data_IF_596994544490
#
_entry.id   IF_596994544490
#
_cell.length_a   1.000
_cell.length_b   1.000
_cell.length_c   1.000
_cell.angle_alpha   90.00
_cell.angle_beta   90.00
_cell.angle_gamma   90.00
#
_symmetry.space_group_name_H-M   'P 1'
#
loop_
_entity.id
_entity.type
_entity.pdbx_description
1 polymer ?
#
# COMPACT_ATOMS: atom_id res chain seq x y z
N UNK A 1 -8.30 13.78 -47.85
CA UNK A 1 -8.36 12.50 -47.16
C UNK A 1 -7.45 11.54 -47.47
N UNK A 2 -6.31 11.05 -47.10
CA UNK A 2 -5.83 10.23 -47.38
C UNK A 2 -5.76 8.79 -46.58
N UNK A 3 -5.96 7.69 -47.21
CA UNK A 3 -6.51 5.99 -46.64
C UNK A 3 -5.01 5.71 -46.51
N UNK A 4 -4.25 5.08 -45.22
CA UNK A 4 -3.00 4.47 -45.34
C UNK A 4 -3.47 2.92 -44.94
N UNK A 5 -3.48 2.37 -45.56
CA UNK A 5 -3.56 0.66 -45.71
C UNK A 5 -2.26 -0.04 -45.44
N UNK A 6 -2.33 -0.30 -43.85
CA UNK A 6 -0.66 -0.78 -42.92
C UNK A 6 -1.32 -2.22 -43.00
N UNK A 7 -0.75 -3.14 -43.83
CA UNK A 7 -0.38 -4.30 -43.85
C UNK A 7 0.27 -5.42 -42.66
N UNK A 8 -0.94 -6.03 -41.91
CA UNK A 8 -0.17 -7.02 -40.73
C UNK A 8 0.90 -7.83 -41.34
N UNK A 9 2.06 -8.39 -40.90
CA UNK A 9 3.04 -9.22 -41.23
C UNK A 9 3.22 -9.66 -40.17
N UNK A 10 2.73 -11.15 -39.78
CA UNK A 10 2.79 -11.65 -38.84
C UNK A 10 3.71 -13.02 -38.88
N UNK A 11 4.93 -12.96 -38.35
CA UNK A 11 5.92 -13.58 -38.37
C UNK A 11 5.94 -15.05 -36.64
N UNK A 12 5.94 -15.99 -37.40
CA UNK A 12 5.71 -17.31 -36.49
C UNK A 12 7.32 -17.23 -35.62
N UNK A 13 7.53 -16.99 -34.20
CA UNK A 13 7.82 -17.40 -33.23
C UNK A 13 7.98 -19.05 -32.41
N UNK A 14 8.79 -20.41 -33.05
CA UNK A 14 9.11 -21.51 -32.01
C UNK A 14 9.05 -21.35 -31.07
N UNK A 15 8.57 -21.34 -29.85
CA UNK A 15 9.51 -21.83 -28.41
C UNK A 15 9.88 -22.95 -28.46
N UNK A 16 10.97 -23.72 -28.24
CA UNK A 16 11.38 -25.24 -28.03
C UNK A 16 11.54 -25.24 -26.26
N UNK A 17 10.68 -25.76 -25.79
CA UNK A 17 10.63 -26.21 -24.23
C UNK A 17 11.56 -27.01 -24.37
N UNK A 18 12.20 -26.75 -22.97
CA UNK A 18 14.14 -26.98 -22.64
C UNK A 18 13.40 -27.78 -21.17
N UNK A 19 13.43 -29.08 -20.77
CA UNK A 19 12.93 -30.22 -19.75
C UNK A 19 14.80 -29.99 -18.84
N UNK A 20 14.28 -29.73 -17.72
CA UNK A 20 15.47 -29.88 -16.41
C UNK A 20 14.78 -30.95 -15.39
N UNK A 21 15.07 -32.09 -15.65
CA UNK A 21 15.00 -33.12 -14.50
C UNK A 21 16.23 -32.44 -12.90
N UNK A 22 15.51 -32.41 -11.88
CA UNK A 22 16.29 -32.22 -10.57
C UNK A 22 16.10 -33.84 -9.90
N UNK A 23 16.67 -34.23 -9.37
CA UNK A 23 16.91 -35.56 -8.73
C UNK A 23 17.02 -34.62 -7.13
N UNK A 24 16.02 -35.43 -5.65
CA UNK A 24 16.35 -35.41 -4.92
C UNK A 24 17.60 -34.86 -3.62
N UNK A 25 17.20 -33.92 -2.60
CA UNK A 25 18.03 -34.41 -1.50
C UNK A 25 17.62 -33.14 -0.52
N UNK A 26 16.34 -33.13 0.89
CA UNK A 26 16.93 -32.91 2.03
C UNK A 26 15.52 -32.56 2.96
N UNK A 27 15.66 -33.49 4.24
CA UNK A 27 14.85 -33.22 5.17
C UNK A 27 16.17 -32.74 6.15
N UNK A 28 15.36 -32.20 7.61
CA UNK A 28 14.51 -31.63 7.97
C UNK A 28 14.61 -30.09 8.77
N UNK A 29 13.33 -29.53 8.44
CA UNK A 29 12.64 -28.65 9.92
C UNK A 29 12.87 -27.25 9.65
N UNK A 30 12.18 -25.98 10.62
CA UNK A 30 10.60 -26.14 11.11
C UNK A 30 9.69 -25.70 10.80
N UNK A 31 9.14 -25.88 11.91
CA UNK A 31 7.72 -25.63 12.16
C UNK A 31 6.98 -24.11 11.00
N UNK A 32 5.71 -24.82 10.47
CA UNK A 32 4.44 -24.49 10.38
C UNK A 32 3.39 -25.01 10.59
N UNK A 33 2.28 -24.61 11.57
CA UNK A 33 1.15 -25.08 11.89
C UNK A 33 0.20 -24.80 10.68
N UNK A 34 -0.33 -24.91 9.74
CA UNK A 34 -2.00 -24.49 8.71
C UNK A 34 -2.42 -25.91 8.56
N UNK A 35 -3.54 -25.77 9.70
CA UNK A 35 -4.47 -26.53 10.03
C UNK A 35 -5.30 -26.09 8.85
N UNK A 36 -5.35 -26.54 7.81
CA UNK A 36 -6.38 -27.17 6.53
C UNK A 36 -7.13 -28.60 6.94
N UNK A 37 -8.85 -28.30 7.45
CA UNK A 37 -9.62 -29.28 7.80
C UNK A 37 -10.10 -29.91 6.57
N UNK A 38 -9.68 -30.76 6.30
CA UNK A 38 -9.98 -31.76 5.12
C UNK A 38 -11.58 -32.39 5.45
N UNK A 39 -12.45 -31.95 5.20
CA UNK A 39 -14.02 -33.18 5.47
C UNK A 39 -13.51 -34.01 4.56
N UNK A 40 -13.41 -35.30 5.16
CA UNK A 40 -13.39 -36.84 4.60
C UNK A 40 -14.64 -37.30 3.86
N UNK A 41 -14.91 -37.44 2.74
CA UNK A 41 -16.20 -38.32 2.27
C UNK A 41 -15.99 -39.81 2.55
N UNK A 42 -17.06 -39.90 3.66
CA UNK A 42 -17.24 -41.23 4.44
C UNK A 42 -18.77 -41.69 3.40
N UNK A 43 -18.49 -42.42 2.30
CA UNK A 43 -19.36 -42.96 1.97
C UNK A 43 -19.92 -44.22 3.02
N UNK A 44 -20.92 -43.88 3.73
CA UNK A 44 -21.43 -44.69 4.14
C UNK A 44 -23.35 -45.31 3.83
N UNK A 45 -23.20 -46.58 2.98
CA UNK A 45 -24.66 -46.87 2.31
C UNK A 45 -25.77 -47.25 3.04
N UNK A 46 -26.81 -46.20 2.94
CA UNK A 46 -28.09 -46.72 3.77
C UNK A 46 -28.79 -47.00 2.62
N UNK A 47 -28.97 -48.60 2.51
CA UNK A 47 -30.22 -49.49 1.99
C UNK A 47 -31.85 -48.78 2.91
N UNK A 48 -32.68 -48.64 2.85
CA UNK A 48 -34.12 -48.40 3.74
C UNK A 48 -34.78 -48.01 2.33
N UNK A 49 -35.71 -48.89 2.15
CA UNK A 49 -36.88 -48.91 1.60
C UNK A 49 -37.43 -47.94 0.97
N UNK A 50 -37.73 -48.74 -0.20
CA UNK A 50 -38.90 -47.85 -0.88
C UNK A 50 -40.28 -47.49 -0.28
N UNK A 51 -40.54 -46.49 -0.66
CA UNK A 51 -41.97 -45.65 -0.08
C UNK A 51 -42.19 -44.67 -0.80
N UNK A 52 -43.11 -45.03 -2.21
CA UNK A 52 -43.47 -44.13 -3.09
C UNK A 52 -44.72 -43.13 -2.23
N UNK A 53 -44.88 -41.96 -2.11
CA UNK A 53 -45.94 -41.47 -1.37
C UNK A 53 -46.19 -40.54 -2.06
N UNK A 54 -47.03 -40.17 -3.29
CA UNK A 54 -47.60 -39.05 -4.18
C UNK A 54 -48.68 -38.20 -3.08
N UNK A 55 -47.93 -37.08 -2.94
CA UNK A 55 -48.63 -36.11 -2.62
C UNK A 55 -48.82 -35.35 -3.98
N UNK A 56 -50.14 -35.26 -4.14
CA UNK A 56 -50.59 -33.95 -5.37
C UNK A 56 -50.55 -32.91 -4.81
N UNK A 57 -49.81 -31.80 -5.11
CA UNK A 57 -49.65 -30.37 -4.84
C UNK A 57 -51.19 -29.78 -5.50
N UNK A 58 -51.79 -29.45 -4.94
CA UNK A 58 -53.58 -28.87 -4.87
C UNK A 58 -52.87 -26.95 -5.33
N UNK A 59 -52.86 -26.92 -6.84
CA UNK A 59 -52.67 -25.64 -7.35
C UNK A 59 -54.24 -24.82 -6.78
N UNK A 60 -53.86 -23.82 -6.24
CA UNK A 60 -55.21 -22.81 -6.12
C UNK A 60 -54.45 -21.60 -6.65
N UNK A 61 -55.44 -21.29 -7.90
CA UNK A 61 -54.82 -20.31 -9.00
C UNK A 61 -56.12 -18.78 -8.16
N UNK A 62 -55.39 -18.27 -6.70
CA UNK A 62 -56.35 -16.49 -6.81
C UNK A 62 -55.27 -15.60 -6.44
N UNK A 63 -55.09 -14.50 -7.85
CA UNK A 63 -54.19 -13.63 -7.95
C UNK A 63 -54.69 -12.51 -6.76
N UNK A 64 -54.66 -12.09 -5.73
CA UNK A 64 -54.61 -10.91 -5.23
C UNK A 64 -53.59 -10.22 -4.95
N UNK A 65 -53.29 -9.63 -6.13
CA UNK A 65 -52.17 -8.86 -6.49
C UNK A 65 -52.61 -7.41 -5.65
N UNK A 66 -52.22 -7.23 -4.21
CA UNK A 66 -52.17 -6.20 -3.43
C UNK A 66 -50.36 -5.57 -4.03
N UNK A 67 -50.64 -4.42 -4.74
CA UNK A 67 -49.27 -3.42 -4.75
C UNK A 67 -49.08 -3.23 -3.40
N UNK A 68 -48.73 -3.66 -2.71
CA UNK A 68 -47.75 -3.23 -1.87
C UNK A 68 -46.66 -2.39 -2.11
N UNK A 69 -46.51 -1.14 -2.26
CA UNK A 69 -45.29 -0.48 -2.24
C UNK A 69 -44.39 -1.26 -1.83
N UNK A 70 -43.82 -2.54 -1.83
CA UNK A 70 -41.99 -3.09 -0.84
C UNK A 70 -41.58 -1.72 -1.04
N UNK A 71 -40.86 -0.64 -0.29
CA UNK A 71 -39.56 -0.16 -0.48
C UNK A 71 -39.17 -0.88 -0.24
N UNK A 72 -37.95 -1.86 -0.95
CA UNK A 72 -37.20 -2.46 -0.79
C UNK A 72 -35.68 -1.52 -0.05
N UNK A 73 -35.85 -2.35 1.18
CA UNK A 73 -35.02 -1.76 1.92
C UNK A 73 -33.27 -1.92 1.97
N UNK A 74 -32.76 -0.93 1.03
CA UNK A 74 -31.46 -1.35 0.92
C UNK A 74 -30.58 -1.60 1.79
N UNK A 75 -30.29 -3.28 1.84
CA UNK A 75 -29.49 -3.87 3.03
C UNK A 75 -28.24 -3.01 2.97
N UNK A 76 -28.00 -2.90 4.34
CA UNK A 76 -26.46 -2.45 4.59
C UNK A 76 -25.07 -3.34 3.87
N UNK A 77 -24.80 -2.68 2.66
CA UNK A 77 -23.91 -3.12 2.03
C UNK A 77 -22.05 -2.74 2.37
N UNK A 78 -21.47 -3.48 3.13
CA UNK A 78 -20.70 -3.23 4.05
C UNK A 78 -19.34 -3.17 2.27
N UNK A 79 -19.71 -3.66 1.31
CA UNK A 79 -18.62 -3.00 0.37
C UNK A 79 -18.93 -1.72 0.00
N UNK A 80 -20.12 -1.48 -0.01
CA UNK A 80 -20.48 0.20 -0.80
C UNK A 80 -19.73 1.03 0.49
N UNK A 81 -19.49 1.03 1.96
CA UNK A 81 -19.46 1.58 3.25
C UNK A 81 -17.76 1.90 2.93
N UNK A 82 -17.71 0.51 2.75
CA UNK A 82 -15.52 0.36 2.58
C UNK A 82 -15.13 1.48 1.65
N UNK A 83 -15.68 1.22 1.00
CA UNK A 83 -15.51 1.69 -0.28
C UNK A 83 -15.31 3.75 -0.31
N UNK A 84 -16.24 4.37 0.52
CA UNK A 84 -16.77 5.47 0.94
C UNK A 84 -16.02 5.65 1.91
N UNK A 85 -15.16 5.14 2.93
CA UNK A 85 -14.95 5.27 4.07
C UNK A 85 -13.12 5.03 3.46
N UNK A 86 -12.63 4.36 2.27
CA UNK A 86 -11.27 4.31 2.08
C UNK A 86 -10.72 5.66 0.56
N UNK A 87 -12.31 6.42 0.24
CA UNK A 87 -12.37 7.39 -0.78
C UNK A 87 -11.88 8.95 0.80
N UNK A 88 -12.70 8.73 1.56
CA UNK A 88 -12.21 9.80 2.51
C UNK A 88 -10.70 10.21 3.00
N UNK A 89 -10.56 8.52 3.72
CA UNK A 89 -8.80 8.52 3.77
C UNK A 89 -8.15 8.76 3.13
N UNK A 90 -8.18 8.28 1.97
CA UNK A 90 -7.72 8.64 0.80
C UNK A 90 -7.32 9.90 0.27
N UNK A 91 -7.83 10.70 0.46
CA UNK A 91 -7.67 12.07 0.32
C UNK A 91 -7.10 13.03 1.55
N UNK A 92 -7.51 12.44 3.01
CA UNK A 92 -6.58 13.18 3.97
C UNK A 92 -5.32 12.64 4.22
N UNK A 93 -5.10 11.37 3.84
CA UNK A 93 -3.69 10.58 3.28
C UNK A 93 -2.89 10.96 2.43
N UNK A 94 -3.41 11.45 1.25
CA UNK A 94 -3.06 12.68 0.10
C UNK A 94 -2.20 13.62 0.40
N UNK A 95 -3.23 14.64 1.35
CA UNK A 95 -3.03 15.95 1.31
C UNK A 95 -1.96 16.15 2.52
N UNK A 96 -1.81 14.80 3.16
CA UNK A 96 -0.55 15.03 4.58
C UNK A 96 0.65 14.65 3.77
N UNK A 97 0.18 13.57 2.69
CA UNK A 97 1.69 13.16 2.46
C UNK A 97 2.21 14.22 1.42
N UNK A 98 1.45 14.64 0.22
CA UNK A 98 1.32 15.73 -0.18
C UNK A 98 2.46 17.34 0.37
N UNK A 99 1.70 17.50 1.49
CA UNK A 99 2.88 18.30 2.17
C UNK A 99 3.91 18.70 2.98
N UNK A 100 4.00 17.23 3.56
CA UNK A 100 5.05 16.84 3.80
C UNK A 100 6.28 16.87 2.65
N UNK A 101 5.70 16.46 1.29
CA UNK A 101 6.51 16.11 0.55
C UNK A 101 7.14 17.62 -0.19
N UNK A 102 6.53 18.69 -0.27
CA UNK A 102 6.13 20.22 -0.15
C UNK A 102 7.24 21.01 0.70
N UNK A 103 6.81 20.50 1.98
CA UNK A 103 7.79 21.49 2.84
C UNK A 103 9.46 20.47 2.80
N UNK A 104 9.52 19.20 2.56
CA UNK A 104 10.94 18.77 3.03
C UNK A 104 11.41 19.12 1.08
N UNK A 105 10.75 19.36 0.35
CA UNK A 105 11.40 19.93 -1.14
C UNK A 105 11.96 21.00 -0.50
N UNK A 106 11.07 22.17 -0.31
CA UNK A 106 11.75 23.61 0.00
C UNK A 106 12.97 23.93 1.15
N UNK A 107 13.11 22.72 2.51
CA UNK A 107 14.59 22.52 2.33
C UNK A 107 15.59 21.87 2.31
N UNK A 108 15.35 20.98 0.94
CA UNK A 108 16.36 20.45 0.39
C UNK A 108 16.83 21.48 -0.65
N UNK A 109 15.88 22.45 -1.40
CA UNK A 109 16.22 23.60 -2.03
C UNK A 109 16.91 24.88 -2.35
N UNK A 110 16.59 25.28 -0.17
CA UNK A 110 17.48 25.82 0.53
C UNK A 110 18.96 25.26 0.54
N UNK A 111 18.91 23.99 1.46
CA UNK A 111 20.30 23.27 1.21
C UNK A 111 21.27 23.36 -0.14
N UNK A 112 20.74 23.09 -0.92
CA UNK A 112 21.16 23.05 -2.20
C UNK A 112 21.35 24.47 -2.86
N UNK A 113 20.89 25.26 -2.48
CA UNK A 113 21.37 26.83 -2.28
C UNK A 113 22.30 26.76 -1.88
N UNK A 114 22.23 26.83 -0.54
CA UNK A 114 23.33 27.46 0.57
C UNK A 114 25.29 26.45 -0.10
N UNK A 115 24.55 24.98 -0.45
CA UNK A 115 25.94 24.46 -0.79
C UNK A 115 26.58 24.97 -1.90
N UNK A 116 26.08 25.70 -3.05
CA UNK A 116 26.77 26.06 -4.52
C UNK A 116 26.91 27.76 -3.86
N UNK A 117 26.60 28.30 -2.73
CA UNK A 117 27.16 29.36 -2.35
C UNK A 117 28.86 29.07 -1.37
N UNK A 118 29.58 29.88 -1.84
CA UNK A 118 30.92 29.32 -0.92
C UNK A 118 31.39 30.32 -0.27
N UNK A 119 30.56 31.40 -0.31
CA UNK A 119 30.55 32.86 0.69
C UNK A 119 29.45 32.92 1.35
N UNK A 120 28.79 31.38 1.68
CA UNK A 120 27.25 31.97 3.07
C UNK A 120 27.67 32.17 4.34
N UNK A 121 27.27 33.54 4.97
CA UNK A 121 27.05 33.56 6.38
C UNK A 121 26.68 32.90 7.31
N UNK A 122 26.73 32.59 8.43
CA UNK A 122 25.85 31.61 9.61
C UNK A 122 24.70 31.91 9.49
N UNK A 123 24.40 33.28 9.40
CA UNK A 123 22.87 34.25 9.15
C UNK A 123 22.33 33.35 8.37
N UNK A 124 22.26 32.48 7.19
CA UNK A 124 21.59 31.69 6.87
C UNK A 124 20.88 31.09 6.48
N UNK A 125 21.20 29.71 7.46
CA UNK A 125 21.21 28.84 8.46
C UNK A 125 19.54 29.11 9.37
N UNK A 126 19.92 30.45 9.97
CA UNK A 126 18.60 30.40 10.31
C UNK A 126 16.74 30.32 9.98
N UNK A 127 17.02 31.22 8.63
CA UNK A 127 16.15 30.63 7.54
C UNK A 127 15.85 29.09 7.07
N UNK A 128 16.84 28.59 7.24
CA UNK A 128 16.54 26.75 7.17
C UNK A 128 16.13 26.21 8.19
N UNK A 129 16.90 26.18 9.92
CA UNK A 129 16.00 25.61 10.89
C UNK A 129 14.62 25.92 10.87
N UNK A 130 14.62 26.91 10.67
CA UNK A 130 12.67 27.72 10.36
C UNK A 130 12.02 26.62 9.59
N UNK A 131 12.73 26.43 8.42
CA UNK A 131 11.91 25.22 7.61
C UNK A 131 12.17 23.61 8.02
N UNK A 132 13.34 23.55 8.44
CA UNK A 132 13.57 22.26 9.31
C UNK A 132 12.25 21.93 10.25
N UNK A 133 12.00 23.24 11.33
CA UNK A 133 11.03 22.89 12.37
C UNK A 133 9.77 22.86 11.91
N UNK A 134 9.72 23.54 10.78
CA UNK A 134 8.15 23.49 9.90
C UNK A 134 7.65 21.54 9.75
N UNK A 135 9.24 21.39 8.66
CA UNK A 135 8.84 20.34 7.90
C UNK A 135 8.75 18.95 9.20
N UNK A 136 9.67 19.54 10.75
CA UNK A 136 9.16 18.19 11.78
C UNK A 136 7.97 18.15 12.48
N UNK A 137 7.72 19.45 12.65
CA UNK A 137 6.22 19.67 12.83
C UNK A 137 4.92 18.79 11.76
N UNK A 138 5.20 18.83 10.63
CA UNK A 138 3.94 18.29 10.03
C UNK A 138 4.53 16.68 9.62
N UNK A 139 5.58 16.14 9.97
CA UNK A 139 6.03 14.90 10.29
C UNK A 139 5.22 14.34 11.32
N UNK A 140 5.69 15.12 12.05
CA UNK A 140 5.07 14.61 13.43
C UNK A 140 3.35 14.18 13.82
N UNK A 141 2.65 15.31 13.46
CA UNK A 141 1.26 15.32 13.19
C UNK A 141 1.16 14.51 12.15
N UNK A 142 1.98 14.11 10.50
CA UNK A 142 1.24 12.40 9.77
C UNK A 142 1.72 11.59 10.79
N UNK A 143 2.69 11.37 11.88
CA UNK A 143 2.87 9.97 12.59
C UNK A 143 1.70 9.77 13.44
N UNK A 144 1.82 11.01 14.34
CA UNK A 144 0.37 11.16 15.79
C UNK A 144 -1.13 10.55 14.59
N UNK A 145 -1.23 11.21 13.22
CA UNK A 145 -2.52 10.96 12.86
C UNK A 145 -2.72 9.59 11.87
N UNK A 146 -1.41 9.04 12.16
CA UNK A 146 -1.81 7.68 11.67
C UNK A 146 -1.72 7.30 9.51
N UNK A 147 -0.85 8.54 9.35
CA UNK A 147 -0.91 8.44 7.99
C UNK A 147 1.06 7.74 7.57
N UNK A 148 1.89 8.43 8.57
CA UNK A 148 2.86 7.66 8.53
C UNK A 148 3.40 6.58 9.31
N UNK A 149 3.90 5.60 9.31
CA UNK A 149 4.65 4.73 10.52
C UNK A 149 5.70 5.09 11.14
N UNK A 150 5.91 5.67 12.55
CA UNK A 150 6.72 5.93 13.30
C UNK A 150 8.36 5.57 12.37
N UNK A 151 8.72 4.55 12.16
CA UNK A 151 10.01 4.66 11.70
C UNK A 151 10.44 5.28 10.11
N UNK A 152 9.00 5.59 9.57
CA UNK A 152 9.04 6.30 8.43
C UNK A 152 9.37 7.66 8.45
N UNK A 153 8.50 8.26 9.58
CA UNK A 153 8.78 9.37 10.09
C UNK A 153 10.47 10.03 10.79
N UNK A 154 10.77 8.89 11.41
CA UNK A 154 12.45 8.93 11.60
C UNK A 154 13.18 9.21 10.52
N UNK A 155 13.08 8.16 9.79
CA UNK A 155 13.78 8.69 8.64
C UNK A 155 13.69 9.46 7.84
N UNK A 156 12.62 9.89 7.91
CA UNK A 156 12.47 11.38 7.20
C UNK A 156 13.15 12.56 7.73
N UNK A 157 13.03 12.57 9.11
CA UNK A 157 13.84 13.64 10.24
C UNK A 157 15.24 13.34 9.94
N UNK A 158 15.65 11.90 10.00
CA UNK A 158 17.14 11.77 9.91
C UNK A 158 17.66 12.39 8.14
N UNK A 159 16.83 12.06 7.45
CA UNK A 159 17.67 12.22 5.74
C UNK A 159 17.36 13.70 6.02
N UNK A 160 17.09 14.77 6.36
CA UNK A 160 16.37 16.22 6.41
C UNK A 160 17.92 16.87 7.78
N UNK A 161 18.48 15.88 8.47
CA UNK A 161 19.41 15.99 9.64
C UNK A 161 20.66 15.81 8.69
N UNK A 162 21.12 14.98 8.17
CA UNK A 162 22.11 14.24 7.54
C UNK A 162 22.47 15.37 6.14
N UNK A 163 21.31 16.09 5.91
CA UNK A 163 21.47 16.90 4.65
C UNK A 163 21.94 18.20 5.39
N UNK A 164 21.53 18.46 6.75
CA UNK A 164 22.46 20.01 7.01
C UNK A 164 23.60 19.58 7.34
N UNK A 165 23.91 18.75 8.01
CA UNK A 165 25.06 18.54 8.59
C UNK A 165 26.29 18.27 7.35
N UNK A 166 25.96 17.62 6.36
CA UNK A 166 26.83 17.68 5.14
C UNK A 166 27.03 19.15 4.41
N UNK A 167 25.84 19.72 5.00
CA UNK A 167 26.13 21.35 4.02
C UNK A 167 27.16 21.96 5.36
N UNK A 168 26.92 21.67 6.40
CA UNK A 168 27.72 22.30 7.64
C UNK A 168 29.05 22.02 7.31
N UNK A 169 29.63 21.22 7.25
CA UNK A 169 30.92 20.13 7.11
C UNK A 169 31.33 20.73 5.71
N UNK A 170 30.67 20.96 4.61
CA UNK A 170 31.19 21.47 3.10
C UNK A 170 31.65 22.97 3.58
N UNK A 171 31.02 23.62 4.37
CA UNK A 171 31.63 25.11 4.25
C UNK A 171 32.46 25.27 6.01
N UNK A 172 32.81 24.46 6.23
CA UNK A 172 33.70 23.93 7.73
C UNK A 172 33.23 24.28 9.19
N UNK A 173 31.97 24.41 8.96
CA UNK A 173 31.74 25.04 10.22
C UNK A 173 31.13 23.85 11.52
N UNK A 174 31.21 22.75 11.20
CA UNK A 174 31.39 21.66 11.97
C UNK A 174 32.46 20.72 11.15
N UNK A 175 33.42 20.12 12.63
CA UNK A 175 34.06 19.19 12.09
C UNK A 175 33.92 18.08 12.87
N UNK A 176 33.10 16.18 12.17
CA UNK A 176 32.95 15.77 13.59
C UNK A 176 34.53 15.38 14.05
N UNK A 177 34.45 15.23 15.59
CA UNK A 177 35.23 14.63 16.01
C UNK A 177 35.35 13.22 15.96
N UNK A 178 36.62 12.66 14.97
CA UNK A 178 36.69 11.08 14.79
C UNK A 178 37.03 10.47 16.33
N UNK A 179 35.65 9.91 16.52
CA UNK A 179 35.40 8.82 17.48
C UNK A 179 36.77 7.95 17.69
N UNK A 180 37.66 8.44 18.70
CA UNK A 180 38.49 7.50 19.24
C UNK A 180 37.82 6.11 19.70
N UNK A 181 38.58 4.57 19.02
CA UNK A 181 38.08 3.35 19.04
C UNK A 181 37.59 3.49 20.47
N UNK A 182 35.62 2.86 20.53
CA UNK A 182 35.44 2.26 22.13
C UNK A 182 35.47 0.92 20.94
N UNK A 183 36.36 0.29 21.87
CA UNK A 183 36.31 -1.26 22.10
C UNK A 183 35.20 -1.82 22.60
#
# INVERSE_FOLDING_TARGET
>A
MAAFSCSLLTLPSQIRNLSLTSSSSSSPSPFSNSSSLSFSKNLSHTLFSRGSVSLSTVQNPTQRFMVVCEVTTKKADSAVKRARLSEKRRVYNKSRKSEIRTRMRKVLEALEGLKKKPEAQAEEILPVEKLIGEAYSVIDKAVKAGTLHRNTGANRKSRLARRKKAVEIHHGWYTPVPEASSV
#
